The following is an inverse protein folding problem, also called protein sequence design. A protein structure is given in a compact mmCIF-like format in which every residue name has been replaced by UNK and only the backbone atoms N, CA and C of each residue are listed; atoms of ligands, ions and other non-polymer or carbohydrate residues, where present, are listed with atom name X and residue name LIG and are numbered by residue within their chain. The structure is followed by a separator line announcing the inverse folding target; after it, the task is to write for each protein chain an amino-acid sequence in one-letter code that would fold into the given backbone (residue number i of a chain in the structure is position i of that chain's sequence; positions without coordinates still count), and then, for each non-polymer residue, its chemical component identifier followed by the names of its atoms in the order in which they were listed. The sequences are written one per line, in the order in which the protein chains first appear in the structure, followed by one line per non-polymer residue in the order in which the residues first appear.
data_IF_058589367484
#
_entry.id   IF_058589367484
#
_cell.length_a   1.000
_cell.length_b   1.000
_cell.length_c   1.000
_cell.angle_alpha   90.00
_cell.angle_beta   90.00
_cell.angle_gamma   90.00
#
_symmetry.space_group_name_H-M   'P 1'
#
loop_
_entity.id
_entity.type
_entity.pdbx_description
1 polymer ?
#
# COMPACT_ATOMS: atom_id res chain seq x y z
N UNK A 1 2.27 -10.39 16.15
CA UNK A 1 1.87 -8.71 16.31
C UNK A 1 0.88 -9.08 16.51
N UNK A 2 0.60 -8.33 16.48
CA UNK A 2 -1.62 -8.22 16.59
C UNK A 2 -1.76 -7.69 15.21
N UNK A 3 -2.76 -8.02 14.53
CA UNK A 3 -3.12 -8.02 12.76
C UNK A 3 -3.21 -6.76 12.75
N UNK A 4 -2.94 -5.51 12.56
CA UNK A 4 -3.69 -4.32 12.37
C UNK A 4 -4.87 -4.38 11.28
N UNK A 5 -5.31 -3.48 11.58
CA UNK A 5 -6.71 -3.36 9.99
C UNK A 5 -6.32 -3.73 8.48
N UNK A 6 -7.10 -4.60 7.42
CA UNK A 6 -6.27 -4.42 6.56
C UNK A 6 -7.12 -3.57 5.28
N UNK A 7 -6.86 -3.05 4.03
CA UNK A 7 -7.24 -1.96 3.20
C UNK A 7 -7.83 -2.76 2.33
N UNK A 8 -9.17 -2.76 2.69
CA UNK A 8 -10.52 -3.08 1.62
C UNK A 8 -10.98 -2.27 1.17
N UNK A 9 -11.07 -0.74 1.13
CA UNK A 9 -11.06 0.48 0.50
C UNK A 9 -10.21 1.23 0.02
N UNK A 10 -11.00 2.62 -0.34
CA UNK A 10 -9.77 3.82 -0.14
C UNK A 10 -9.88 4.43 0.60
N UNK A 11 -8.72 4.69 1.63
CA UNK A 11 -8.71 5.56 2.66
C UNK A 11 -9.23 6.58 2.81
N UNK A 12 -9.74 7.26 3.51
CA UNK A 12 -10.06 9.13 3.25
C UNK A 12 -9.39 9.45 4.14
N UNK A 13 -8.90 10.71 3.78
CA UNK A 13 -7.96 11.67 4.99
C UNK A 13 -8.28 12.21 5.88
N UNK A 14 -7.28 12.39 6.93
CA UNK A 14 -7.94 12.59 8.50
C UNK A 14 -8.51 13.81 8.57
N UNK A 15 -8.21 14.64 8.03
CA UNK A 15 -8.31 16.13 7.46
C UNK A 15 -9.88 15.87 6.19
N UNK A 16 -10.75 17.02 6.29
CA UNK A 16 -11.19 17.20 5.54
C UNK A 16 -10.67 18.33 4.33
N UNK A 17 -10.47 17.73 2.85
CA UNK A 17 -9.75 17.60 1.97
C UNK A 17 -10.33 18.78 0.68
N UNK A 18 -9.98 19.77 0.19
CA UNK A 18 -10.34 21.13 -1.03
C UNK A 18 -9.44 20.68 -1.91
N UNK A 19 -9.90 21.46 -2.96
CA UNK A 19 -9.38 21.62 -4.26
C UNK A 19 -8.81 23.10 -4.39
N UNK A 20 -7.85 23.41 -4.82
CA UNK A 20 -7.47 24.75 -4.97
C UNK A 20 -7.05 24.74 -6.61
N UNK A 21 -7.20 25.58 -7.08
CA UNK A 21 -6.91 25.76 -8.38
C UNK A 21 -5.22 26.47 -8.56
N UNK A 22 -4.48 25.71 -8.14
CA UNK A 22 -3.16 26.13 -7.96
C UNK A 22 -2.37 24.70 -8.12
N UNK A 23 -1.48 24.96 -9.31
CA UNK A 23 -0.57 23.66 -9.89
C UNK A 23 -0.35 22.90 -9.04
N UNK A 24 -0.34 21.50 -9.45
CA UNK A 24 -0.17 20.53 -8.27
C UNK A 24 1.59 20.07 -8.63
N UNK A 25 2.30 20.19 -7.50
CA UNK A 25 3.64 19.96 -7.33
C UNK A 25 3.89 18.13 -7.51
N UNK A 26 2.25 17.48 -7.76
CA UNK A 26 2.43 15.67 -7.98
C UNK A 26 2.51 15.72 -9.36
N UNK A 27 1.64 16.25 -9.87
CA UNK A 27 1.78 15.63 -11.27
C UNK A 27 1.41 17.29 -12.04
N UNK A 28 2.56 17.08 -13.12
CA UNK A 28 2.92 17.55 -14.54
C UNK A 28 1.69 17.93 -14.67
N UNK A 29 1.07 18.95 -15.50
CA UNK A 29 -0.08 19.74 -16.13
C UNK A 29 -0.96 19.60 -15.33
N UNK A 30 -1.02 19.40 -13.92
CA UNK A 30 -2.14 19.36 -13.05
C UNK A 30 -2.59 21.04 -12.68
N UNK A 31 -4.00 21.87 -13.08
CA UNK A 31 -3.80 23.14 -12.62
C UNK A 31 -4.26 22.80 -11.30
N UNK A 32 -4.37 22.10 -10.71
CA UNK A 32 -5.09 22.09 -9.53
C UNK A 32 -4.49 21.49 -8.08
N UNK A 33 -4.40 21.41 -7.21
CA UNK A 33 -4.15 20.61 -6.08
C UNK A 33 -5.27 20.29 -4.64
N UNK A 34 -5.40 19.70 -4.16
CA UNK A 34 -6.26 18.77 -3.08
C UNK A 34 -5.06 18.90 -1.82
N UNK A 35 -5.64 19.56 -1.23
CA UNK A 35 -5.07 19.91 -0.10
C UNK A 35 -5.77 19.60 1.78
N UNK A 36 -5.31 19.40 2.52
CA UNK A 36 -6.18 19.24 3.67
C UNK A 36 -6.43 20.41 3.70
N UNK A 37 -7.44 20.96 4.63
CA UNK A 37 -8.00 21.75 5.50
C UNK A 37 -7.10 21.73 6.91
N UNK A 38 -7.91 22.48 7.71
CA UNK A 38 -7.14 22.27 9.55
C UNK A 38 -8.27 21.55 10.25
N UNK A 39 -9.36 21.25 9.68
CA UNK A 39 -10.88 20.44 10.22
C UNK A 39 -10.41 18.67 9.94
N UNK A 40 -10.56 18.22 11.24
CA UNK A 40 -10.65 16.92 11.00
C UNK A 40 -11.99 16.52 10.19
N UNK A 41 -11.71 15.49 9.47
CA UNK A 41 -13.30 15.12 8.95
C UNK A 41 -14.15 14.02 9.92
N UNK A 42 -15.11 14.17 9.27
CA UNK A 42 -16.04 13.76 10.42
C UNK A 42 -16.08 11.75 10.55
N UNK A 43 -15.26 11.42 9.06
CA UNK A 43 -14.91 10.06 9.17
C UNK A 43 -14.46 9.58 10.48
N UNK A 44 -12.89 10.50 9.81
CA UNK A 44 -11.87 10.00 11.27
C UNK A 44 -12.50 10.27 12.99
N UNK A 45 -13.38 11.22 12.91
CA UNK A 45 -14.12 11.36 14.51
C UNK A 45 -15.10 9.87 14.78
N UNK A 46 -15.51 9.88 13.80
CA UNK A 46 -16.92 8.57 13.73
C UNK A 46 -16.09 7.30 14.07
N UNK A 47 -14.88 7.23 13.64
CA UNK A 47 -13.85 6.12 13.85
C UNK A 47 -13.06 5.93 14.68
N UNK A 48 -12.88 6.86 15.76
CA UNK A 48 -12.36 7.32 17.16
C UNK A 48 -10.85 7.42 16.87
N UNK A 49 -10.45 8.17 15.80
CA UNK A 49 -9.11 8.27 15.45
C UNK A 49 -7.94 8.79 16.78
N UNK A 50 -8.77 9.23 18.00
CA UNK A 50 -7.50 9.54 18.84
C UNK A 50 -7.17 8.38 19.84
N UNK A 51 -8.37 7.45 19.78
CA UNK A 51 -7.50 6.15 20.20
C UNK A 51 -6.62 4.99 19.22
N UNK A 52 -6.82 5.35 18.10
CA UNK A 52 -6.18 4.62 16.74
C UNK A 52 -4.75 4.40 16.99
N UNK A 53 -4.25 3.23 16.24
CA UNK A 53 -2.57 3.11 16.08
C UNK A 53 -2.23 3.32 15.12
N UNK A 54 -1.27 4.43 15.05
CA UNK A 54 -0.83 4.77 13.75
C UNK A 54 0.50 4.20 13.33
N UNK A 55 0.79 4.74 12.05
CA UNK A 55 1.59 3.30 11.06
C UNK A 55 2.20 4.11 9.83
N UNK A 56 3.13 4.00 9.26
CA UNK A 56 3.73 4.21 7.74
C UNK A 56 3.40 4.12 7.34
N UNK A 57 2.67 5.37 6.68
CA UNK A 57 2.13 4.57 5.14
C UNK A 57 3.04 4.45 4.29
N UNK A 58 3.37 3.22 3.66
CA UNK A 58 4.47 2.91 2.74
C UNK A 58 4.10 3.07 1.30
N UNK A 59 4.98 3.64 0.41
CA UNK A 59 4.40 4.37 -0.76
C UNK A 59 4.85 2.85 -1.49
N UNK A 60 3.60 1.90 -1.89
CA UNK A 60 3.83 0.66 -2.36
C UNK A 60 2.53 0.56 -3.72
N UNK A 61 2.50 -0.55 -4.02
CA UNK A 61 1.25 -0.95 -4.82
C UNK A 61 0.66 -2.40 -3.71
N UNK A 62 -1.09 -1.88 -3.74
CA UNK A 62 -1.62 -2.85 -2.48
C UNK A 62 -1.74 -4.36 -3.14
N UNK A 63 -1.60 -5.04 -2.00
CA UNK A 63 -1.51 -6.79 -2.42
C UNK A 63 -2.35 -7.20 -1.19
N UNK A 64 -2.80 -8.07 -1.42
CA UNK A 64 -3.66 -9.24 -1.09
C UNK A 64 -2.92 -10.37 -0.63
N UNK A 65 -3.10 -11.42 0.48
CA UNK A 65 -2.78 -12.76 0.24
C UNK A 65 -4.15 -13.42 0.77
N UNK A 66 -4.67 -14.38 0.35
CA UNK A 66 -5.49 -15.06 0.24
C UNK A 66 -5.77 -16.64 -0.70
N UNK A 67 -6.83 -16.86 -0.20
CA UNK A 67 -6.80 -19.04 -1.03
C UNK A 67 -7.60 -18.71 -2.63
N UNK A 68 -6.10 -19.00 -3.70
CA UNK A 68 -6.94 -19.23 -5.06
C UNK A 68 -6.39 -20.72 -4.75
N UNK A 69 -7.28 -21.15 -6.05
CA UNK A 69 -7.46 -22.92 -6.23
C UNK A 69 -6.86 -23.64 -4.88
N UNK A 70 -7.19 -23.64 -3.80
CA UNK A 70 -6.86 -24.45 -2.55
C UNK A 70 -5.61 -23.72 -1.89
N UNK A 71 -4.80 -23.06 -2.62
CA UNK A 71 -3.54 -22.64 -1.93
C UNK A 71 -3.52 -21.59 -1.63
N UNK A 72 -2.48 -21.11 -0.70
CA UNK A 72 -2.42 -19.44 -0.59
C UNK A 72 -1.73 -18.99 -1.66
N UNK A 73 -1.99 -18.01 -1.96
CA UNK A 73 -1.73 -16.77 -3.15
C UNK A 73 -1.71 -15.23 -2.45
N UNK A 74 -0.91 -14.97 -3.39
CA UNK A 74 -0.87 -13.07 -3.80
C UNK A 74 -1.70 -12.88 -4.90
N UNK A 75 -2.27 -11.70 -4.22
CA UNK A 75 -3.52 -11.36 -5.15
C UNK A 75 -2.88 -9.51 -5.31
N UNK A 76 -2.99 -9.06 -6.53
CA UNK A 76 -2.60 -7.61 -6.91
C UNK A 76 -3.89 -6.88 -6.80
N UNK A 77 -4.06 -5.93 -6.24
CA UNK A 77 -5.27 -4.19 -6.29
C UNK A 77 -5.62 -4.62 -8.14
N UNK A 78 -7.08 -4.69 -7.92
CA UNK A 78 -7.83 -4.59 -9.37
C UNK A 78 -8.95 -3.58 -8.99
N UNK A 79 -9.37 -2.00 -9.01
CA UNK A 79 -10.42 -1.72 -8.59
C UNK A 79 -10.98 -1.76 -10.31
N UNK A 80 -12.25 -2.35 -9.86
CA UNK A 80 -13.58 -2.00 -11.08
C UNK A 80 -14.04 -0.69 -11.38
N UNK A 81 -13.27 -0.27 -12.33
CA UNK A 81 -13.48 1.19 -12.58
C UNK A 81 -15.22 1.62 -13.52
N UNK A 82 -15.88 2.52 -13.34
CA UNK A 82 -17.07 2.73 -14.32
C UNK A 82 -16.06 3.12 -15.77
N UNK A 83 -17.16 2.43 -16.85
CA UNK A 83 -16.99 3.10 -18.36
C UNK A 83 -16.87 4.91 -18.69
N UNK A 84 -16.53 5.19 -19.50
CA UNK A 84 -16.33 6.63 -19.94
C UNK A 84 -17.39 7.71 -19.93
N UNK A 85 -18.72 6.79 -20.21
CA UNK A 85 -20.09 7.45 -20.24
C UNK A 85 -20.28 7.61 -18.50
N UNK A 86 -20.35 6.23 -17.78
CA UNK A 86 -20.77 5.99 -16.64
C UNK A 86 -20.20 7.48 -16.02
N UNK A 87 -18.46 7.42 -15.93
CA UNK A 87 -17.72 8.20 -15.19
C UNK A 87 -18.55 9.80 -15.40
N UNK A 88 -18.47 9.93 -16.85
CA UNK A 88 -19.04 11.35 -17.03
C UNK A 88 -20.21 11.81 -16.28
N UNK A 89 -21.15 10.72 -16.46
CA UNK A 89 -22.51 10.78 -15.59
C UNK A 89 -22.42 11.54 -13.95
N UNK A 90 -21.42 10.40 -13.36
CA UNK A 90 -21.43 10.76 -12.27
C UNK A 90 -20.18 11.39 -11.70
N UNK A 91 -19.69 12.60 -12.38
CA UNK A 91 -19.33 13.29 -12.64
C UNK A 91 -19.79 15.05 -12.37
N UNK A 92 -21.12 14.90 -13.17
CA UNK A 92 -21.52 15.62 -13.63
C UNK A 92 -23.39 15.54 -12.32
N UNK A 93 -23.36 14.38 -12.20
CA UNK A 93 -24.18 14.51 -10.73
C UNK A 93 -23.08 14.88 -9.39
N UNK A 94 -21.84 14.61 -9.19
CA UNK A 94 -21.04 15.53 -7.96
C UNK A 94 -21.44 17.14 -8.12
N UNK A 95 -21.29 17.61 -9.52
CA UNK A 95 -20.91 19.10 -9.12
C UNK A 95 -22.46 19.55 -9.11
N UNK A 96 -23.86 18.80 -9.22
CA UNK A 96 -24.77 19.13 -9.46
C UNK A 96 -25.19 19.99 -7.89
N UNK A 97 -25.90 20.86 -7.73
CA UNK A 97 -25.88 21.34 -6.39
C UNK A 97 -27.56 21.04 -6.06
N UNK A 98 -28.19 20.04 -6.38
CA UNK A 98 -29.22 19.61 -6.02
C UNK A 98 -28.77 18.16 -5.38
N UNK A 99 -28.15 17.42 -3.90
CA UNK A 99 -28.22 16.57 -4.36
C UNK A 99 -28.72 16.09 -2.41
N UNK A 100 -29.95 15.74 -3.37
CA UNK A 100 -30.54 15.16 -2.32
C UNK A 100 -31.50 13.88 -2.70
N UNK A 101 -30.57 13.11 -3.84
CA UNK A 101 -30.73 11.80 -4.40
C UNK A 101 -29.68 11.51 -4.73
N UNK A 102 -29.29 9.75 -4.61
CA UNK A 102 -28.55 9.15 -4.33
C UNK A 102 -28.16 8.56 -5.99
N UNK A 103 -26.85 8.66 -6.29
CA UNK A 103 -26.82 8.38 -7.78
C UNK A 103 -26.95 6.79 -7.79
N UNK A 104 -27.44 6.43 -9.20
CA UNK A 104 -28.50 4.63 -9.27
C UNK A 104 -26.98 3.89 -10.20
N UNK A 105 -26.05 3.88 -9.85
CA UNK A 105 -25.72 2.46 -10.62
C UNK A 105 -26.11 1.63 -11.72
N UNK A 106 -26.21 1.60 -12.48
CA UNK A 106 -26.09 0.37 -13.09
C UNK A 106 -25.04 -0.48 -13.75
N UNK A 107 -24.76 -1.63 -12.19
CA UNK A 107 -23.51 -2.52 -12.25
C UNK A 107 -23.28 -3.52 -13.34
N UNK A 108 -24.29 -3.36 -14.12
CA UNK A 108 -23.87 -4.44 -15.82
C UNK A 108 -23.25 -3.53 -16.65
N UNK A 109 -23.95 -2.23 -17.04
CA UNK A 109 -23.33 -1.66 -18.10
C UNK A 109 -22.39 -0.32 -17.83
N UNK A 110 -22.12 0.01 -16.43
CA UNK A 110 -21.53 0.97 -15.78
C UNK A 110 -20.24 1.13 -15.76
N UNK A 111 -19.85 -0.08 -15.51
CA UNK A 111 -18.65 -0.71 -15.11
C UNK A 111 -17.70 -1.91 -16.13
N UNK A 112 -16.30 -1.02 -16.42
CA UNK A 112 -15.26 -1.81 -17.02
C UNK A 112 -15.67 -3.49 -16.78
N UNK A 113 -15.22 -4.65 -17.76
CA UNK A 113 -15.45 -5.82 -17.41
C UNK A 113 -13.75 -6.18 -16.57
N UNK A 114 -14.06 -7.07 -15.50
CA UNK A 114 -12.86 -7.63 -15.04
C UNK A 114 -12.75 -9.49 -15.36
N UNK A 115 -11.50 -9.64 -14.86
CA UNK A 115 -11.38 -11.10 -15.20
C UNK A 115 -12.16 -11.66 -14.27
N UNK A 116 -12.76 -13.39 -14.75
CA UNK A 116 -13.35 -14.08 -13.97
C UNK A 116 -12.91 -14.55 -12.21
N UNK A 117 -11.69 -14.44 -12.79
CA UNK A 117 -10.71 -14.70 -11.29
C UNK A 117 -10.79 -13.47 -10.16
N UNK A 118 -11.63 -12.24 -10.67
CA UNK A 118 -11.71 -11.50 -10.01
C UNK A 118 -12.69 -11.05 -8.67
N UNK A 119 -12.18 -10.71 -7.43
CA UNK A 119 -13.09 -11.40 -6.40
C UNK A 119 -12.98 -9.37 -6.13
N UNK A 120 -14.42 -9.32 -5.54
CA UNK A 120 -14.42 -8.21 -4.71
C UNK A 120 -13.33 -8.04 -3.54
N UNK A 121 -13.33 -6.68 -2.92
CA UNK A 121 -12.97 -6.81 -1.56
C UNK A 121 -14.10 -6.75 -0.26
N UNK A 122 -13.24 -7.78 0.75
CA UNK A 122 -14.11 -8.17 1.47
C UNK A 122 -15.31 -7.38 2.59
N UNK A 123 -14.80 -5.84 2.65
CA UNK A 123 -15.76 -4.81 3.36
C UNK A 123 -16.37 -4.48 2.18
N UNK A 124 -16.58 -4.81 0.85
CA UNK A 124 -17.75 -3.86 0.43
C UNK A 124 -18.97 -4.43 0.31
N UNK A 125 -19.95 -2.92 0.32
CA UNK A 125 -20.98 -2.90 0.59
C UNK A 125 -22.06 -3.90 -0.82
N UNK A 126 -22.72 -4.75 -0.63
CA UNK A 126 -23.07 -5.19 -1.77
C UNK A 126 -25.03 -4.78 -1.46
N UNK A 127 -25.55 -4.55 -2.85
CA UNK A 127 -26.82 -4.46 -3.22
C UNK A 127 -27.28 -5.03 -3.95
N UNK A 128 -28.42 -6.07 -3.52
CA UNK A 128 -29.30 -7.47 -4.14
C UNK A 128 -28.02 -8.30 -4.64
N UNK A 129 -27.45 -8.40 -4.20
CA UNK A 129 -25.69 -9.46 -4.18
C UNK A 129 -25.01 -9.02 -4.98
N UNK A 130 -24.73 -7.18 -5.54
CA UNK A 130 -24.01 -6.77 -6.35
C UNK A 130 -23.00 -5.61 -5.67
N UNK A 131 -21.55 -6.27 -5.71
CA UNK A 131 -21.07 -5.27 -5.11
C UNK A 131 -21.21 -3.67 -5.46
N UNK A 132 -21.13 -2.85 -4.18
CA UNK A 132 -21.58 -1.38 -4.68
C UNK A 132 -20.15 -0.75 -4.92
N UNK A 133 -20.07 1.04 -5.83
CA UNK A 133 -18.80 1.08 -5.82
C UNK A 133 -18.63 2.39 -4.85
N UNK A 134 -17.44 2.63 -4.17
CA UNK A 134 -17.27 3.44 -3.26
C UNK A 134 -17.77 4.85 -3.96
N UNK A 135 -17.29 6.12 -2.86
CA UNK A 135 -17.79 7.23 -3.31
C UNK A 135 -16.85 8.36 -4.23
N UNK A 136 -15.91 7.25 -4.88
CA UNK A 136 -15.11 7.85 -6.50
C UNK A 136 -15.45 7.03 -7.31
N UNK A 137 -16.50 6.30 -7.37
CA UNK A 137 -17.04 5.33 -7.95
C UNK A 137 -16.76 3.87 -8.53
N UNK A 138 -15.38 3.63 -7.96
CA UNK A 138 -14.90 2.57 -7.93
C UNK A 138 -15.36 1.91 -6.75
N UNK A 139 -15.17 0.24 -7.22
CA UNK A 139 -15.69 -1.30 -6.49
C UNK A 139 -14.03 -1.59 -6.36
N UNK A 140 -13.21 -1.70 -5.31
CA UNK A 140 -12.46 -2.32 -4.79
C UNK A 140 -12.01 -3.67 -5.27
N UNK A 141 -11.49 -4.66 -5.48
CA UNK A 141 -11.29 -5.74 -5.42
C UNK A 141 -9.96 -6.32 -5.64
N UNK A 142 -9.47 -7.40 -6.20
CA UNK A 142 -8.18 -8.05 -6.23
C UNK A 142 -8.34 -8.97 -7.55
N UNK A 143 -7.04 -9.33 -8.03
CA UNK A 143 -7.06 -10.59 -8.78
C UNK A 143 -5.47 -11.42 -8.48
N UNK A 144 -5.64 -12.45 -8.99
CA UNK A 144 -4.63 -13.61 -8.28
C UNK A 144 -3.08 -13.00 -9.28
N UNK A 145 -2.02 -13.30 -8.80
CA UNK A 145 -0.67 -13.25 -9.48
C UNK A 145 -0.20 -14.07 -9.23
N UNK A 146 -0.32 -14.49 -10.66
CA UNK A 146 -0.03 -15.64 -11.66
C UNK A 146 1.40 -15.30 -12.78
N UNK A 147 2.07 -16.45 -12.81
CA UNK A 147 3.54 -16.56 -13.22
C UNK A 147 3.66 -15.88 -14.59
N UNK A 148 2.31 -16.07 -15.38
CA UNK A 148 2.16 -16.19 -16.87
C UNK A 148 1.90 -14.56 -16.76
N UNK A 149 0.79 -13.69 -16.04
CA UNK A 149 0.17 -12.38 -16.28
C UNK A 149 2.22 -11.41 -16.14
N UNK A 150 1.85 -10.83 -17.18
CA UNK A 150 3.08 -9.94 -17.49
C UNK A 150 2.56 -8.28 -16.75
N UNK A 151 1.36 -8.20 -16.60
CA UNK A 151 1.25 -6.49 -16.02
C UNK A 151 2.02 -7.49 -14.61
N UNK A 152 1.63 -8.38 -13.80
CA UNK A 152 2.00 -8.38 -12.34
C UNK A 152 3.48 -8.88 -11.99
N UNK A 153 4.13 -8.75 -13.57
CA UNK A 153 5.47 -9.55 -13.16
C UNK A 153 6.84 -9.27 -11.61
N UNK A 154 6.17 -8.08 -11.18
CA UNK A 154 7.17 -7.51 -10.20
C UNK A 154 6.21 -8.07 -8.85
N UNK A 155 4.69 -8.51 -9.04
CA UNK A 155 4.47 -9.10 -7.82
C UNK A 155 4.92 -10.58 -8.01
N UNK A 156 4.76 -11.07 -8.54
CA UNK A 156 5.53 -12.47 -9.20
C UNK A 156 6.96 -13.00 -8.41
N UNK A 157 7.53 -11.54 -8.45
CA UNK A 157 8.98 -11.78 -8.44
C UNK A 157 9.50 -11.92 -6.99
N UNK A 158 8.29 -11.26 -6.23
CA UNK A 158 8.08 -11.81 -4.86
C UNK A 158 7.78 -12.73 -3.70
N UNK A 159 7.57 -13.96 -4.61
CA UNK A 159 6.78 -15.24 -4.20
C UNK A 159 7.34 -16.20 -5.12
N UNK A 160 7.52 -17.40 -4.02
CA UNK A 160 7.81 -18.73 -4.62
C UNK A 160 6.60 -19.98 -4.86
N UNK A 161 5.76 -20.23 -5.10
CA UNK A 161 4.47 -20.84 -5.17
C UNK A 161 4.56 -22.22 -4.91
N UNK A 162 5.82 -23.02 -5.02
CA UNK A 162 6.51 -24.01 -5.43
C UNK A 162 6.83 -24.08 -3.95
N UNK A 163 7.37 -23.12 -2.97
CA UNK A 163 7.68 -23.57 -1.92
C UNK A 163 6.53 -22.68 -0.72
N UNK A 164 5.98 -22.20 -1.46
CA UNK A 164 4.76 -21.33 -0.45
C UNK A 164 5.16 -19.96 0.13
N UNK A 165 6.37 -19.41 -0.33
CA UNK A 165 6.57 -18.35 0.22
C UNK A 165 6.88 -16.91 -0.44
N UNK A 166 7.13 -15.77 0.33
CA UNK A 166 7.17 -14.68 -0.04
C UNK A 166 8.32 -13.81 0.46
N UNK A 167 8.62 -13.22 -0.21
CA UNK A 167 10.18 -12.22 0.44
C UNK A 167 9.60 -10.57 0.91
N UNK A 168 9.67 -10.93 2.19
CA UNK A 168 8.91 -10.02 2.90
C UNK A 168 9.99 -8.52 3.81
N UNK A 169 10.07 -7.50 3.88
CA UNK A 169 10.72 -6.62 4.66
C UNK A 169 9.82 -6.38 6.01
N UNK A 170 10.34 -6.38 7.53
CA UNK A 170 9.78 -6.51 8.70
C UNK A 170 10.91 -5.60 9.73
N UNK A 171 10.25 -5.38 10.42
CA UNK A 171 10.89 -5.04 12.00
C UNK A 171 11.87 -6.15 12.77
N UNK A 172 13.03 -6.37 12.62
CA UNK A 172 13.91 -7.19 13.07
C UNK A 172 13.19 -8.46 14.52
N UNK A 173 12.41 -9.03 15.25
CA UNK A 173 11.81 -9.58 16.12
C UNK A 173 12.47 -8.79 17.76
N UNK A 174 13.56 -9.03 17.15
CA UNK A 174 14.82 -8.80 18.91
C UNK A 174 15.28 -6.88 18.58
N UNK A 175 15.03 -6.59 17.79
CA UNK A 175 16.24 -4.93 17.63
C UNK A 175 14.82 -4.59 16.45
N UNK A 176 14.00 -3.63 17.16
CA UNK A 176 12.95 -2.26 16.41
C UNK A 176 13.86 -1.79 15.36
N UNK A 177 15.13 -1.38 16.00
CA UNK A 177 15.99 -0.16 15.51
C UNK A 177 16.63 -1.08 13.93
N UNK A 178 16.43 -2.01 14.00
CA UNK A 178 16.70 -3.37 12.84
C UNK A 178 15.70 -3.87 11.86
N UNK A 179 16.25 -3.55 10.26
CA UNK A 179 14.86 -4.00 9.48
C UNK A 179 15.47 -5.45 8.83
N UNK A 180 14.64 -6.60 8.54
CA UNK A 180 15.37 -7.44 8.42
C UNK A 180 14.42 -8.02 6.93
N UNK A 181 15.28 -8.80 6.06
CA UNK A 181 14.45 -9.30 4.86
C UNK A 181 14.42 -10.69 5.17
N UNK A 182 13.13 -11.82 4.62
CA UNK A 182 13.29 -12.91 5.08
C UNK A 182 12.28 -13.57 4.30
N UNK A 183 12.32 -14.80 3.79
CA UNK A 183 11.14 -15.48 3.35
C UNK A 183 10.23 -15.61 4.26
N UNK A 184 8.93 -15.52 4.20
CA UNK A 184 7.52 -15.42 5.04
C UNK A 184 6.73 -16.79 4.27
N UNK A 185 6.02 -18.23 5.25
CA UNK A 185 5.05 -19.13 4.53
C UNK A 185 4.06 -17.75 4.31
N UNK A 186 3.39 -18.23 3.08
CA UNK A 186 2.11 -17.55 2.37
C UNK A 186 0.81 -17.89 3.37
N UNK A 187 0.51 -18.95 4.27
CA UNK A 187 0.07 -19.28 5.39
C UNK A 187 0.29 -18.17 6.05
N UNK A 188 1.53 -17.83 7.08
CA UNK A 188 1.50 -16.48 7.96
C UNK A 188 0.95 -15.08 7.67
N UNK A 189 0.75 -14.91 6.12
CA UNK A 189 0.10 -13.75 5.35
C UNK A 189 -1.10 -13.77 5.36
N UNK A 190 -1.83 -15.24 5.31
CA UNK A 190 -3.38 -15.35 5.01
C UNK A 190 -4.17 -14.15 5.88
N UNK A 191 -4.94 -13.88 4.76
CA UNK A 191 -6.29 -12.84 4.88
C UNK A 191 -5.22 -11.40 5.70
N UNK A 192 -4.14 -11.14 4.56
CA UNK A 192 -3.37 -9.79 5.28
C UNK A 192 -3.10 -9.11 3.80
N UNK A 193 -3.64 -7.67 4.16
CA UNK A 193 -2.52 -6.71 3.10
C UNK A 193 -1.45 -6.28 3.23
N UNK A 194 -0.94 -6.17 1.60
CA UNK A 194 0.35 -5.67 1.41
C UNK A 194 0.54 -4.51 1.14
N UNK A 195 2.12 -3.84 1.18
CA UNK A 195 2.62 -3.06 -0.14
C UNK A 195 3.75 -4.06 -0.73
N UNK A 196 3.80 -4.13 -2.15
CA UNK A 196 4.74 -4.25 -2.99
C UNK A 196 5.41 -2.61 -3.01
N UNK A 197 6.66 -3.02 -2.86
CA UNK A 197 7.59 -2.18 -3.14
C UNK A 197 8.63 -2.44 -3.83
N UNK A 198 9.41 -1.88 -4.99
CA UNK A 198 11.13 -1.92 -5.00
C UNK A 198 11.40 -0.96 -6.40
N UNK A 199 12.04 -1.57 -7.18
CA UNK A 199 12.89 -0.45 -8.37
C UNK A 199 11.92 0.09 -9.19
N UNK A 200 11.04 -1.09 -9.78
CA UNK A 200 9.80 -0.49 -10.76
C UNK A 200 8.35 0.04 -9.83
N UNK A 201 8.38 0.20 -8.53
CA UNK A 201 7.32 0.44 -8.34
C UNK A 201 7.17 2.44 -7.78
N UNK A 202 6.04 2.64 -8.01
CA UNK A 202 5.83 3.62 -7.56
C UNK A 202 7.07 5.62 -7.59
N UNK A 203 7.67 4.94 -8.56
CA UNK A 203 9.37 5.88 -9.09
C UNK A 203 10.12 5.37 -7.53
N UNK A 204 10.15 4.64 -7.07
CA UNK A 204 11.51 4.19 -5.82
C UNK A 204 11.79 4.97 -5.04
N UNK A 205 10.95 5.31 -4.17
CA UNK A 205 10.88 5.80 -3.18
C UNK A 205 12.39 5.19 -2.00
N UNK A 206 12.59 4.09 -1.92
CA UNK A 206 13.31 3.67 -0.90
C UNK A 206 14.28 3.08 -1.16
N UNK A 207 14.62 3.53 -2.43
CA UNK A 207 15.86 3.04 -3.96
C UNK A 207 16.77 1.90 -3.71
N UNK A 208 15.61 1.22 -3.71
CA UNK A 208 15.62 -0.66 -3.93
C UNK A 208 16.39 -1.16 -5.10
N UNK A 209 17.57 -1.59 -5.26
CA UNK A 209 17.83 -1.75 -6.47
C UNK A 209 18.44 -0.99 -7.61
N UNK A 210 18.35 -1.81 -8.76
CA UNK A 210 18.29 -0.77 -10.09
C UNK A 210 17.82 -1.41 -11.27
N UNK A 211 18.19 -0.91 -12.24
CA UNK A 211 17.43 -0.91 -13.79
C UNK A 211 18.25 -3.05 -13.87
N UNK A 212 19.94 -2.80 -14.07
CA UNK A 212 20.20 -4.25 -14.18
C UNK A 212 20.22 -5.60 -12.91
N UNK A 213 19.83 -4.70 -11.75
CA UNK A 213 19.37 -5.50 -10.71
C UNK A 213 18.07 -5.36 -9.74
N UNK A 214 16.97 -5.15 -10.27
CA UNK A 214 15.95 -5.32 -9.58
C UNK A 214 15.54 -5.88 -8.18
N UNK A 215 15.07 -4.73 -7.44
CA UNK A 215 15.07 -5.78 -6.13
C UNK A 215 13.30 -5.16 -6.11
N UNK A 216 12.36 -6.16 -5.55
CA UNK A 216 10.93 -5.76 -4.82
C UNK A 216 10.98 -6.57 -3.34
N UNK A 217 10.27 -6.07 -2.57
CA UNK A 217 9.61 -6.56 -1.28
C UNK A 217 8.33 -6.69 -0.84
N UNK A 218 7.85 -7.26 -0.18
CA UNK A 218 6.53 -6.72 0.14
C UNK A 218 6.79 -6.46 2.06
N UNK A 219 5.81 -5.62 1.85
CA UNK A 219 5.78 -5.23 3.44
C UNK A 219 3.92 -5.35 4.23
N UNK A 220 4.33 -5.99 5.18
CA UNK A 220 3.05 -6.18 5.56
C UNK A 220 2.32 -4.65 5.94
N UNK A 221 1.24 -4.88 5.93
CA UNK A 221 0.21 -3.23 6.06
C UNK A 221 0.67 -3.16 7.83
N UNK A 222 0.63 -1.79 7.93
CA UNK A 222 1.09 -1.26 9.57
C UNK A 222 2.33 -2.36 10.49
N UNK A 223 3.51 -2.69 9.61
CA UNK A 223 4.33 -3.16 10.15
C UNK A 223 5.54 -2.31 10.86
N UNK A 224 4.92 -1.13 10.57
CA UNK A 224 5.78 0.13 10.89
C UNK A 224 5.10 0.72 11.87
N UNK A 225 4.72 0.87 12.84
CA UNK A 225 4.35 1.47 13.77
C UNK A 225 4.96 2.60 14.34
N UNK A 226 4.32 3.99 14.44
CA UNK A 226 4.90 5.37 14.78
C UNK A 226 4.69 5.64 15.86
N UNK A 227 6.21 5.70 16.49
CA UNK A 227 6.04 6.35 18.49
C UNK A 227 5.66 7.40 18.95
N UNK A 228 6.60 8.37 18.00
CA UNK A 228 6.67 9.95 18.19
C UNK A 228 5.87 10.53 17.16
N UNK A 229 4.73 10.16 17.59
CA UNK A 229 3.46 10.76 16.79
C UNK A 229 3.19 12.29 17.24
N UNK A 230 3.35 13.12 16.51
CA UNK A 230 3.03 14.73 16.97
C UNK A 230 1.18 14.13 17.71
N UNK A 231 0.68 15.74 18.03
CA UNK A 231 -0.97 15.71 18.55
C UNK A 231 -1.47 16.40 16.54
N UNK A 232 -2.47 15.23 16.70
CA UNK A 232 -3.44 15.81 16.14
C UNK A 232 -4.09 17.10 15.59
N UNK A 233 -3.38 17.61 14.87
CA UNK A 233 -3.40 19.02 14.40
C UNK A 233 -2.74 19.28 13.05
N UNK A 234 -3.27 19.74 12.01
CA UNK A 234 -2.46 20.27 10.62
C UNK A 234 -0.89 20.43 10.84
N UNK A 235 -1.06 21.65 11.32
CA UNK A 235 0.19 22.74 11.64
C UNK A 235 1.67 21.20 12.62
N UNK A 236 1.11 20.74 13.72
CA UNK A 236 2.07 19.97 14.13
C UNK A 236 2.48 18.86 13.51
N UNK A 237 1.67 18.17 12.61
CA UNK A 237 1.54 17.26 11.29
C UNK A 237 2.76 17.77 10.52
N UNK A 238 2.38 19.24 9.60
CA UNK A 238 3.17 19.41 8.94
C UNK A 238 4.76 19.73 9.43
N UNK A 239 5.00 20.17 10.55
CA UNK A 239 6.06 20.74 11.25
C UNK A 239 6.41 19.27 11.56
N UNK A 240 6.35 17.89 11.68
CA UNK A 240 6.90 16.95 12.13
C UNK A 240 7.16 16.03 10.58
N UNK A 241 6.46 16.56 9.54
CA UNK A 241 6.84 15.65 8.58
C UNK A 241 8.26 16.68 7.94
N UNK A 242 8.53 17.83 7.98
CA UNK A 242 9.45 18.41 7.69
C UNK A 242 10.73 18.47 8.81
N UNK A 243 10.37 18.39 9.83
CA UNK A 243 11.56 18.78 11.05
C UNK A 243 12.11 17.14 11.86
N UNK A 244 10.81 16.45 11.69
CA UNK A 244 11.66 15.11 12.39
C UNK A 244 11.97 13.98 11.56
N UNK A 245 13.08 13.26 12.23
CA UNK A 245 13.54 11.91 11.34
C UNK A 245 12.27 11.20 11.11
N UNK A 246 11.92 10.38 12.35
CA UNK A 246 10.89 9.47 11.97
C UNK A 246 9.61 10.01 10.68
N UNK A 247 9.54 11.32 10.81
CA UNK A 247 8.55 12.41 9.82
C UNK A 247 9.12 12.16 8.39
N UNK A 248 10.28 11.53 8.04
CA UNK A 248 10.34 11.36 6.56
C UNK A 248 9.97 10.15 6.03
N UNK A 249 8.58 10.00 5.91
CA UNK A 249 7.89 8.95 5.18
C UNK A 249 6.96 9.55 4.40
N UNK A 250 6.30 8.77 3.76
CA UNK A 250 4.81 9.23 2.70
C UNK A 250 4.17 9.89 3.31
N UNK A 251 3.69 9.19 4.01
CA UNK A 251 2.53 9.54 5.13
C UNK A 251 1.88 8.85 6.44
N UNK A 252 0.89 9.03 7.14
CA UNK A 252 0.48 8.15 8.00
C UNK A 252 -1.07 7.45 8.23
N UNK A 253 -1.13 5.96 8.55
CA UNK A 253 -1.99 4.94 8.52
C UNK A 253 -2.13 5.29 10.04
N UNK A 254 -3.81 5.73 10.29
CA UNK A 254 -4.41 5.45 11.25
C UNK A 254 -5.30 4.14 11.29
N UNK A 255 -4.77 3.12 12.42
CA UNK A 255 -5.57 1.83 12.46
C UNK A 255 -6.81 2.16 13.66
N UNK A 256 -8.12 2.42 13.42
CA UNK A 256 -9.36 2.66 14.50
C UNK A 256 -9.84 1.14 14.82
N UNK A 257 -9.88 1.31 16.00
CA UNK A 257 -10.82 -0.11 16.56
C UNK A 257 -12.02 -0.57 15.78
N UNK A 258 -12.67 0.10 15.14
CA UNK A 258 -13.97 -0.32 14.29
C UNK A 258 -13.24 -0.85 13.06
N UNK A 259 -11.83 -1.22 12.92
CA UNK A 259 -11.61 -1.44 11.23
C UNK A 259 -11.12 -0.41 10.28
N UNK A 260 -11.61 0.92 10.67
CA UNK A 260 -11.36 1.79 9.57
C UNK A 260 -10.04 2.25 9.77
N UNK A 261 -9.48 2.50 8.47
CA UNK A 261 -7.95 2.98 8.10
C UNK A 261 -8.08 4.43 7.50
N UNK A 262 -7.79 5.00 8.65
CA UNK A 262 -7.64 6.67 8.04
C UNK A 262 -6.08 7.38 7.73
N UNK A 263 -6.01 8.15 7.18
CA UNK A 263 -4.45 8.47 6.89
C UNK A 263 -4.25 9.99 6.01
N UNK A 264 -3.14 10.34 6.36
CA UNK A 264 -2.58 11.67 5.69
C UNK A 264 -1.68 11.50 4.99
N UNK A 265 -1.49 11.51 3.77
CA UNK A 265 -0.10 11.90 3.13
C UNK A 265 0.64 13.24 2.73
N UNK A 266 2.35 13.36 2.89
CA UNK A 266 2.77 14.56 2.09
C UNK A 266 2.12 15.41 1.66
N UNK A 267 1.72 15.02 0.36
CA UNK A 267 0.58 16.06 -0.63
C UNK A 267 -0.63 16.37 -0.34
N UNK A 268 -1.27 16.13 0.78
CA UNK A 268 -2.46 16.56 1.37
C UNK A 268 -1.99 17.90 2.02
N UNK A 269 -0.70 17.99 2.57
CA UNK A 269 -0.42 18.99 3.72
C UNK A 269 0.77 20.15 2.83
N UNK A 270 0.73 19.44 1.28
CA UNK A 270 1.35 20.87 0.66
C UNK A 270 2.72 20.12 0.32
N UNK A 271 3.36 18.82 1.16
CA UNK A 271 4.62 18.76 1.30
C UNK A 271 4.88 17.34 -0.02
N UNK A 272 6.28 17.96 -0.79
CA UNK A 272 6.80 16.97 -1.54
C UNK A 272 6.80 15.49 -1.13
N UNK A 273 6.55 14.63 -2.14
CA UNK A 273 7.23 12.87 -2.39
C UNK A 273 7.12 12.35 -3.59
N UNK A 274 8.29 11.60 -3.40
CA UNK A 274 9.23 11.15 -2.30
C UNK A 274 10.72 12.23 -2.20
N UNK A 275 11.07 11.85 -0.92
CA UNK A 275 12.25 12.43 -0.36
C UNK A 275 13.19 11.85 -0.21
N UNK A 276 14.47 12.28 -0.87
CA UNK A 276 16.01 11.68 -0.98
C UNK A 276 16.10 10.51 0.25
N UNK A 277 15.73 10.94 1.36
CA UNK A 277 16.57 10.58 2.68
C UNK A 277 15.03 9.71 3.27
N UNK A 278 14.31 8.88 3.42
CA UNK A 278 13.32 8.41 4.15
C UNK A 278 13.82 8.04 5.54
N UNK A 279 13.02 7.70 6.13
CA UNK A 279 13.01 6.97 7.38
C UNK A 279 13.26 5.99 7.70
N UNK A 280 12.32 5.02 6.19
CA UNK A 280 12.86 3.58 6.31
C UNK A 280 14.49 3.28 5.90
N UNK A 281 14.97 3.60 4.96
CA UNK A 281 16.82 4.14 4.69
C UNK A 281 17.72 4.40 5.72
N UNK A 282 16.89 5.04 6.94
CA UNK A 282 17.93 5.67 7.95
C UNK A 282 17.86 4.41 8.86
N UNK A 283 17.32 3.01 8.81
CA UNK A 283 17.82 2.00 9.42
C UNK A 283 18.89 0.98 8.70
N UNK A 284 19.47 0.24 9.93
CA UNK A 284 20.16 -0.97 9.36
C UNK A 284 19.23 -2.26 8.59
N UNK A 285 19.95 -2.70 7.58
CA UNK A 285 18.77 -3.93 7.47
C UNK A 285 19.92 -5.41 7.63
N UNK A 286 19.34 -6.21 7.86
CA UNK A 286 19.82 -7.70 7.84
C UNK A 286 19.17 -8.63 6.60
N UNK A 287 19.56 -9.38 5.99
CA UNK A 287 19.42 -10.52 5.45
C UNK A 287 19.38 -11.62 6.11
N UNK A 288 18.05 -12.47 6.26
CA UNK A 288 17.76 -13.66 6.97
C UNK A 288 17.01 -14.28 6.08
N UNK A 289 18.07 -15.73 5.38
CA UNK A 289 17.15 -16.42 4.64
C UNK A 289 16.50 -17.50 4.94
N UNK A 290 17.90 -18.27 5.77
CA UNK A 290 17.69 -19.57 7.16
C UNK A 290 16.29 -20.74 6.02
N UNK A 291 17.58 -20.85 5.11
CA UNK A 291 16.77 -21.52 4.30
C UNK A 291 17.10 -23.37 4.26
N UNK A 292 17.09 -23.40 5.37
CA UNK A 292 17.92 -24.68 6.01
C UNK A 292 16.70 -25.48 6.24
N UNK A 293 15.59 -24.75 6.15
CA UNK A 293 14.17 -25.78 6.10
C UNK A 293 13.60 -26.30 4.57
N UNK A 294 14.31 -25.79 3.61
CA UNK A 294 13.82 -26.25 2.33
C UNK A 294 14.92 -26.91 1.74
N UNK A 295 14.70 -28.24 0.78
CA UNK A 295 16.03 -28.50 -0.57
C UNK A 295 15.40 -27.39 -1.51
N UNK A 296 16.86 -27.01 -1.87
CA UNK A 296 16.45 -25.78 -2.63
C UNK A 296 17.15 -25.53 -3.59
N UNK A 297 16.26 -25.57 -4.53
CA UNK A 297 16.81 -25.74 -6.15
C UNK A 297 16.51 -24.06 -6.56
N UNK A 298 16.49 -23.09 -6.06
CA UNK A 298 15.44 -21.47 -6.79
C UNK A 298 16.53 -21.52 -8.13
N UNK A 299 15.57 -21.12 -9.38
CA UNK A 299 15.54 -20.15 -10.21
C UNK A 299 16.96 -19.28 -10.26
N UNK A 300 17.75 -19.62 -10.69
CA UNK A 300 19.03 -18.61 -10.61
C UNK A 300 19.28 -17.13 -10.81
N UNK A 301 17.92 -17.22 -11.15
CA UNK A 301 17.31 -15.55 -11.62
C UNK A 301 16.37 -15.02 -11.01
N UNK A 302 16.07 -15.33 -9.84
CA UNK A 302 15.05 -15.16 -8.81
C UNK A 302 15.71 -14.51 -7.87
N UNK A 303 14.92 -13.62 -7.03
CA UNK A 303 15.37 -12.86 -5.96
C UNK A 303 15.52 -13.50 -5.12
N UNK A 304 14.78 -14.61 -4.51
CA UNK A 304 15.46 -16.08 -3.26
C UNK A 304 16.33 -16.13 -3.48
N UNK A 305 16.98 -16.48 -4.90
CA UNK A 305 18.46 -16.54 -4.97
C UNK A 305 19.53 -15.94 -4.64
N UNK A 306 19.27 -14.41 -5.26
CA UNK A 306 20.22 -13.76 -5.02
C UNK A 306 20.57 -13.34 -3.99
N UNK A 307 19.31 -13.59 -2.93
CA UNK A 307 19.33 -12.90 -1.37
C UNK A 307 19.96 -14.38 -0.38
N UNK A 308 19.67 -15.34 -0.89
CA UNK A 308 20.55 -16.05 0.11
C UNK A 308 21.73 -16.27 -0.61
N UNK A 309 22.50 -15.83 -1.53
CA UNK A 309 24.06 -15.52 -1.59
C UNK A 309 24.48 -14.43 -1.03
N UNK A 310 23.66 -13.66 -0.44
CA UNK A 310 24.07 -12.59 1.10
C UNK A 310 23.51 -12.78 1.82
N UNK A 311 22.95 -13.95 2.70
CA UNK A 311 22.29 -14.63 3.74
C UNK A 311 23.30 -13.75 4.70
N UNK A 312 22.65 -13.55 5.98
CA UNK A 312 23.11 -13.30 7.10
C UNK A 312 24.28 -11.66 7.01
N UNK A 313 24.09 -10.97 5.94
CA UNK A 313 24.69 -9.96 5.51
C UNK A 313 24.37 -8.83 6.04
N UNK A 314 24.84 -7.59 6.81
CA UNK A 314 24.17 -6.40 7.27
C UNK A 314 24.39 -5.60 6.35
N UNK A 315 23.54 -4.60 6.00
CA UNK A 315 23.59 -3.16 5.38
C UNK A 315 23.35 -2.00 6.36
N UNK A 316 23.85 -0.82 5.89
CA UNK A 316 23.54 0.42 6.51
C UNK A 316 22.36 0.77 6.34
N UNK A 317 21.84 0.83 5.10
CA UNK A 317 20.93 1.15 4.77
C UNK A 317 20.00 0.11 3.91
N UNK A 318 18.40 -0.10 3.58
CA UNK A 318 17.55 -0.42 2.73
C UNK A 318 18.25 -0.45 1.24
N UNK A 319 18.77 0.94 0.62
CA UNK A 319 19.14 1.21 -0.60
C UNK A 319 21.29 0.36 -0.82
N UNK A 320 21.01 0.47 0.12
CA UNK A 320 22.50 -0.07 0.21
C UNK A 320 23.01 -1.45 -0.36
N UNK A 321 21.87 -2.11 -0.51
CA UNK A 321 21.52 -3.70 -0.77
C UNK A 321 21.92 -3.84 -2.24
N UNK A 322 23.36 -4.73 -2.26
CA UNK A 322 23.66 -4.69 -4.34
C UNK A 322 23.86 -6.10 -4.01
N UNK A 323 23.11 -6.48 -5.44
CA UNK A 323 23.02 -7.79 -5.35
C UNK A 323 24.36 -8.23 -6.71
N UNK A 324 25.27 -8.27 -6.57
CA UNK A 324 26.33 -8.44 -7.35
C UNK A 324 26.50 -10.42 -7.97
N UNK A 325 26.15 -10.21 -8.60
CA UNK A 325 25.52 -11.56 -9.71
C UNK A 325 27.03 -12.30 -9.60
#
# INVERSE_FOLDING_TARGET
MRRLGSVQRKMPCVFVTEVKDEASAKREHQPFKVLATETISHKALDADIHSAIPTEKVDGTCCYVTTYKDQPYLWARLDRKPNKQADKRFKNFLCSKENSKEFLWNIEEDFKPVPECWIPAKEIKHLKGNPVPDENGHIPGWVPVEKSNKQYCWHSSVVNYEFEIALVLMHHPDDPGLLQISPVPLTDLLEQTLELIGTNINGNPYGLGNKKHPIHLLIPHGAFQIRNLPRLKHNDLLSWFEGCREGKIEGIVWHCSDGCLIKVHRHHLGLSWPIPDTYMNSKPVIINMNLNKYDYTFDTKCLFNYFSKIDNQKFGRLKDITLDV
#
